data_IF_483465706589
#
_entry.id   IF_483465706589
#
_cell.length_a   1.000
_cell.length_b   1.000
_cell.length_c   1.000
_cell.angle_alpha   90.00
_cell.angle_beta   90.00
_cell.angle_gamma   90.00
#
_symmetry.space_group_name_H-M   'P 1'
#
loop_
_entity.id
_entity.type
_entity.pdbx_description
1 polymer ?
#
# COMPACT_ATOMS: atom_id res chain seq x y z
N UNK A 1 5.08 26.60 2.30
CA UNK A 1 4.26 25.49 3.12
C UNK A 1 4.44 23.91 2.19
N UNK A 2 4.99 23.30 2.90
CA UNK A 2 5.73 21.47 2.62
C UNK A 2 4.48 21.06 2.17
N UNK A 3 4.00 20.87 1.14
CA UNK A 3 2.81 20.11 0.79
C UNK A 3 3.17 18.43 0.56
N UNK A 4 3.23 17.54 2.20
CA UNK A 4 3.54 16.41 2.17
C UNK A 4 2.29 15.51 1.53
N UNK A 5 2.23 15.33 0.07
CA UNK A 5 1.28 14.62 -0.47
C UNK A 5 0.82 13.20 0.07
N UNK A 6 0.67 13.21 1.26
CA UNK A 6 -0.03 11.94 2.09
C UNK A 6 -1.16 12.37 2.88
N UNK A 7 -1.61 11.88 2.73
CA UNK A 7 -2.96 12.14 3.37
C UNK A 7 -2.89 11.17 4.14
N UNK A 8 -1.66 11.88 5.19
CA UNK A 8 -1.34 10.73 6.38
C UNK A 8 -2.89 10.38 7.77
N UNK A 9 -3.65 9.59 6.40
CA UNK A 9 -4.92 8.83 7.57
C UNK A 9 -3.77 8.04 8.64
N UNK A 10 -4.23 7.69 10.00
CA UNK A 10 -2.92 7.67 10.87
C UNK A 10 -3.04 5.85 10.71
N UNK A 11 -3.89 5.34 9.61
CA UNK A 11 -3.69 3.76 10.12
C UNK A 11 -3.29 3.55 7.93
N UNK A 12 -2.84 4.29 7.94
CA UNK A 12 -1.98 3.91 6.43
C UNK A 12 -0.29 3.67 6.81
N UNK A 13 -0.02 2.74 5.87
CA UNK A 13 1.93 2.50 6.36
C UNK A 13 2.89 3.43 5.61
N UNK A 14 3.22 4.04 6.85
CA UNK A 14 4.64 5.51 6.55
C UNK A 14 5.41 5.23 5.03
N UNK A 15 5.31 3.77 4.53
CA UNK A 15 5.95 3.49 3.02
C UNK A 15 5.27 2.98 1.86
N UNK A 16 3.57 2.98 2.61
CA UNK A 16 2.60 2.80 1.17
C UNK A 16 2.90 2.50 -0.08
N UNK A 17 3.78 4.21 -0.40
CA UNK A 17 4.36 4.52 -1.73
C UNK A 17 5.21 3.98 -2.28
N UNK A 18 6.00 3.66 -1.60
CA UNK A 18 7.28 2.72 -1.63
C UNK A 18 6.89 1.19 -1.89
N UNK A 19 6.35 0.53 -0.97
CA UNK A 19 6.06 -0.83 -0.89
C UNK A 19 4.96 -0.92 -2.05
N UNK A 20 4.54 0.09 -2.75
CA UNK A 20 3.70 -0.35 -4.01
C UNK A 20 4.07 -0.20 -5.05
N UNK A 21 5.44 0.86 -5.06
CA UNK A 21 5.90 1.19 -6.29
C UNK A 21 7.44 -0.40 -6.36
N UNK A 22 8.09 -1.30 -5.41
CA UNK A 22 8.99 -1.34 -5.29
C UNK A 22 8.67 -3.00 -5.22
N UNK A 23 7.29 -3.00 -4.42
CA UNK A 23 6.82 -4.21 -4.01
C UNK A 23 6.41 -4.97 -5.17
N UNK A 24 6.22 -6.56 -5.23
CA UNK A 24 6.15 -8.03 -5.60
C UNK A 24 4.39 -7.54 -5.41
N UNK A 25 3.93 -7.91 -6.72
CA UNK A 25 2.22 -8.23 -6.38
C UNK A 25 2.36 -10.12 -6.37
N UNK A 26 2.03 -10.45 -4.98
CA UNK A 26 2.16 -12.07 -5.06
C UNK A 26 0.26 -12.87 -5.35
N UNK A 27 -0.89 -12.10 -5.13
CA UNK A 27 -2.14 -12.23 -5.32
C UNK A 27 -3.27 -10.77 -5.81
N UNK A 28 -3.52 -10.78 -6.59
CA UNK A 28 -5.30 -9.70 -6.82
C UNK A 28 -6.30 -10.55 -5.82
N UNK A 29 -6.39 -10.23 -4.56
CA UNK A 29 -7.46 -10.82 -3.80
C UNK A 29 -8.91 -10.46 -4.05
N UNK A 30 -8.82 -8.78 -4.97
CA UNK A 30 -10.16 -7.95 -4.83
C UNK A 30 -9.75 -7.40 -6.00
N UNK A 31 -10.76 -7.10 -6.97
CA UNK A 31 -10.42 -5.53 -7.69
C UNK A 31 -9.51 -4.49 -7.46
N UNK A 32 -9.14 -4.22 -5.83
CA UNK A 32 -8.54 -3.03 -5.66
C UNK A 32 -8.19 -3.15 -4.73
N UNK A 33 -8.01 -4.76 -4.41
CA UNK A 33 -7.12 -5.36 -3.23
C UNK A 33 -5.95 -6.36 -3.61
N UNK A 34 -4.62 -6.04 -3.69
CA UNK A 34 -3.35 -6.91 -3.25
C UNK A 34 -2.71 -6.89 -2.62
N UNK A 35 -2.37 -8.27 -2.63
CA UNK A 35 -1.09 -9.09 -1.59
C UNK A 35 0.02 -8.60 -2.37
N UNK A 36 0.75 -7.42 -1.44
CA UNK A 36 2.45 -7.34 -1.66
C UNK A 36 3.25 -7.50 -0.76
N UNK A 37 4.37 -8.13 -1.56
CA UNK A 37 5.68 -8.52 -0.90
C UNK A 37 6.68 -7.09 -0.58
N UNK A 38 7.30 -6.80 -0.03
CA UNK A 38 8.13 -5.86 0.00
C UNK A 38 9.68 -5.89 1.15
N UNK A 39 10.49 -6.10 1.28
CA UNK A 39 11.33 -6.25 2.07
C UNK A 39 11.04 -7.81 3.33
N UNK A 40 10.94 -8.83 2.06
CA UNK A 40 10.32 -10.10 3.39
C UNK A 40 9.39 -9.74 3.72
N UNK A 41 8.17 -8.76 3.96
CA UNK A 41 6.86 -8.50 4.48
C UNK A 41 5.98 -8.56 3.59
N UNK A 42 5.37 -8.95 4.15
CA UNK A 42 3.80 -9.01 3.29
C UNK A 42 2.44 -7.94 3.63
N UNK A 43 2.13 -7.38 2.55
CA UNK A 43 0.81 -6.49 3.23
C UNK A 43 -0.26 -6.49 2.49
N UNK A 44 -1.14 -6.56 2.51
CA UNK A 44 -2.49 -5.71 2.00
C UNK A 44 -2.34 -4.20 1.95
N UNK A 45 -2.50 -3.96 0.26
CA UNK A 45 -2.84 -2.91 -0.57
C UNK A 45 -3.88 -2.63 -0.98
N UNK A 46 -4.54 -1.81 -0.85
CA UNK A 46 -5.93 -1.00 -1.47
C UNK A 46 -5.93 -0.04 -2.62
N UNK A 47 -6.22 0.36 -3.44
CA UNK A 47 -6.28 1.04 -4.67
C UNK A 47 -7.30 1.34 -4.84
N UNK A 48 -7.43 2.71 -5.42
CA UNK A 48 -8.71 3.51 -5.60
C UNK A 48 -9.05 2.94 -7.38
N UNK A 49 -10.45 3.71 -7.87
CA UNK A 49 -10.37 3.40 -8.99
C UNK A 49 -9.82 3.77 -10.54
N UNK A 50 -8.92 4.61 -9.85
CA UNK A 50 -7.45 5.65 -11.08
C UNK A 50 -6.60 4.84 -10.47
N UNK A 51 -5.96 3.68 -9.94
CA UNK A 51 -5.01 2.93 -9.54
C UNK A 51 -3.94 3.53 -9.12
N UNK A 52 -4.46 4.74 -7.72
CA UNK A 52 -3.81 5.09 -6.81
C UNK A 52 -3.59 4.62 -5.41
N UNK A 53 -2.94 4.41 -5.11
CA UNK A 53 -2.66 3.50 -3.99
C UNK A 53 -3.33 4.43 -2.60
N UNK A 54 -4.37 3.87 -2.01
CA UNK A 54 -5.29 4.63 -0.75
C UNK A 54 -4.61 4.33 0.25
N UNK A 55 -4.02 2.70 0.48
CA UNK A 55 -3.54 2.32 1.59
C UNK A 55 -2.52 0.91 1.53
N UNK A 56 -1.36 0.89 2.47
CA UNK A 56 -1.29 -0.57 2.76
C UNK A 56 -1.33 -0.79 4.19
N UNK A 57 -1.36 -1.86 4.65
CA UNK A 57 -1.15 -2.43 5.99
C UNK A 57 -0.81 -3.62 6.34
N UNK A 58 0.65 -4.05 6.89
CA UNK A 58 1.04 -5.21 7.13
C UNK A 58 0.07 -6.02 7.60
N UNK A 59 0.51 -7.34 7.54
CA UNK A 59 -0.56 -8.73 7.89
C UNK A 59 0.18 -9.26 9.30
N UNK A 60 1.06 -8.93 9.69
CA UNK A 60 2.12 -9.72 10.61
C UNK A 60 2.57 -8.13 11.80
N UNK A 61 2.24 -8.40 13.09
CA UNK A 61 2.31 -7.69 14.16
C UNK A 61 3.89 -8.21 14.97
#
# INVERSE_FOLDING_TARGET
>A
MKHNDQNNLPFIHKDTKKIVKKGKVLLIIEKNKYLIEYNNKKYICIINEDKEVFSCYSLWS
#
